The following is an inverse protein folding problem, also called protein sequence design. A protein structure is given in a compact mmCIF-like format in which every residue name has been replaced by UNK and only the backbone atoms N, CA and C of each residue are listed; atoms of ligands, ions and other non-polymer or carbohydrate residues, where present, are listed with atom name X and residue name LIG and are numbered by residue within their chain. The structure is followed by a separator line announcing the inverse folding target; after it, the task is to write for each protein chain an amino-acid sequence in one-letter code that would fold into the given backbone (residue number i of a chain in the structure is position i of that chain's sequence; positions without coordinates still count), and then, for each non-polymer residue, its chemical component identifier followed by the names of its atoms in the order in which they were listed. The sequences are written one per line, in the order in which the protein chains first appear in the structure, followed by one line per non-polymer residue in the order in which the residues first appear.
data_IF_180522402953
#
_entry.id   IF_180522402953
#
_cell.length_a   1.000
_cell.length_b   1.000
_cell.length_c   1.000
_cell.angle_alpha   90.00
_cell.angle_beta   90.00
_cell.angle_gamma   90.00
#
_symmetry.space_group_name_H-M   'P 1'
#
loop_
_entity.id
_entity.type
_entity.pdbx_description
1 polymer ?
#
# COMPACT_ATOMS: atom_id res chain seq x y z
N UNK A 1 1.25 -20.26 28.95
CA UNK A 1 0.11 -21.37 28.89
C UNK A 1 -1.18 -20.68 28.16
N UNK A 2 -1.31 -19.25 27.64
CA UNK A 2 -1.61 -18.48 26.73
C UNK A 2 -1.26 -19.68 24.89
N UNK A 3 0.12 -19.24 24.89
CA UNK A 3 0.58 -19.91 23.70
C UNK A 3 -0.21 -21.32 23.15
N UNK A 4 0.28 -22.26 23.82
CA UNK A 4 -0.40 -23.62 24.11
C UNK A 4 -2.20 -23.83 24.12
N UNK A 5 -2.62 -22.99 24.31
CA UNK A 5 -4.25 -22.80 23.65
C UNK A 5 -4.73 -22.24 22.39
N UNK A 6 -3.43 -21.26 22.12
CA UNK A 6 -3.58 -20.75 20.57
C UNK A 6 -3.23 -21.88 19.58
N UNK A 7 -2.00 -22.19 19.88
CA UNK A 7 -1.67 -23.40 19.15
C UNK A 7 -2.55 -24.35 19.17
N UNK A 8 -4.07 -24.66 19.95
CA UNK A 8 -4.78 -25.98 19.94
C UNK A 8 -6.09 -25.84 19.13
N UNK A 9 -5.99 -24.63 18.55
CA UNK A 9 -7.03 -23.86 17.91
C UNK A 9 -6.86 -23.30 16.54
N UNK A 10 -5.50 -23.42 15.94
CA UNK A 10 -4.89 -23.12 14.47
C UNK A 10 -5.50 -24.36 14.01
N UNK A 11 -6.73 -23.91 12.89
CA UNK A 11 -7.15 -24.82 11.83
C UNK A 11 -5.87 -24.83 11.13
N UNK A 12 -5.37 -26.03 10.42
CA UNK A 12 -4.52 -26.05 9.63
C UNK A 12 -4.58 -25.18 7.93
N UNK A 13 -3.49 -24.76 7.71
CA UNK A 13 -3.65 -23.39 7.07
C UNK A 13 -4.31 -24.14 5.48
N UNK A 14 -4.18 -25.42 5.12
CA UNK A 14 -4.62 -25.87 4.56
C UNK A 14 -6.08 -26.12 4.43
N UNK A 15 -6.87 -25.97 5.79
CA UNK A 15 -8.41 -26.19 5.59
C UNK A 15 -8.75 -24.93 6.03
N UNK A 16 -8.62 -23.46 5.72
CA UNK A 16 -9.06 -22.45 5.85
C UNK A 16 -9.96 -22.09 4.33
N UNK A 17 -11.12 -22.35 4.14
CA UNK A 17 -11.96 -21.68 3.24
C UNK A 17 -11.85 -20.22 3.02
N UNK A 18 -11.81 -20.10 2.03
CA UNK A 18 -11.24 -18.37 1.13
C UNK A 18 -12.92 -17.89 1.58
N UNK A 19 -12.62 -16.56 2.37
CA UNK A 19 -14.11 -16.04 2.30
C UNK A 19 -14.40 -15.46 0.94
N UNK A 20 -13.60 -14.62 0.33
CA UNK A 20 -13.95 -14.35 -0.91
C UNK A 20 -14.71 -15.27 -1.61
N UNK A 21 -14.51 -16.85 -1.80
CA UNK A 21 -15.19 -18.34 -2.67
C UNK A 21 -16.24 -18.32 -1.81
N UNK A 22 -16.58 -17.55 -0.57
CA UNK A 22 -17.82 -17.74 -0.15
C UNK A 22 -19.11 -16.55 -0.55
N UNK A 23 -18.51 -15.53 -1.48
CA UNK A 23 -19.12 -14.10 -1.67
C UNK A 23 -19.65 -14.00 -3.57
N UNK A 24 -21.26 -14.53 -3.61
CA UNK A 24 -21.35 -14.12 -4.54
C UNK A 24 -21.86 -12.81 -5.23
N UNK A 25 -21.13 -11.25 -5.15
CA UNK A 25 -21.45 -10.85 -5.70
C UNK A 25 -23.07 -10.19 -6.78
N UNK A 26 -22.87 -11.22 -7.71
CA UNK A 26 -24.03 -11.50 -8.37
C UNK A 26 -25.34 -11.26 -8.09
N UNK A 27 -25.53 -11.90 -6.83
CA UNK A 27 -26.67 -12.25 -6.50
C UNK A 27 -27.65 -11.54 -5.52
N UNK A 28 -26.63 -9.92 -5.46
CA UNK A 28 -26.51 -8.78 -4.55
C UNK A 28 -27.06 -7.61 -5.12
N UNK A 29 -29.08 -7.61 -4.57
CA UNK A 29 -29.16 -6.19 -5.55
C UNK A 29 -28.79 -5.29 -5.71
N UNK A 30 -29.38 -4.02 -5.78
CA UNK A 30 -28.51 -2.51 -6.07
C UNK A 30 -29.90 -2.17 -6.34
N UNK A 31 -30.42 -1.65 -5.13
CA UNK A 31 -31.47 -0.86 -4.70
C UNK A 31 -31.88 0.74 -5.92
N UNK A 32 -33.10 0.46 -6.18
CA UNK A 32 -33.52 1.55 -7.44
C UNK A 32 -33.14 3.35 -6.70
N UNK A 33 -33.31 3.49 -5.52
CA UNK A 33 -32.47 4.84 -4.97
C UNK A 33 -31.00 4.91 -4.90
N UNK A 34 -30.48 3.69 -5.64
CA UNK A 34 -28.91 3.77 -5.42
C UNK A 34 -28.48 5.03 -6.21
N UNK A 35 -27.91 5.98 -6.50
CA UNK A 35 -27.31 7.28 -7.12
C UNK A 35 -26.30 6.91 -7.28
N UNK A 36 -25.31 6.50 -6.48
CA UNK A 36 -23.65 6.44 -6.48
C UNK A 36 -23.18 5.73 -7.98
N UNK A 37 -22.05 5.82 -7.42
CA UNK A 37 -21.35 4.94 -8.98
C UNK A 37 -21.48 3.67 -9.35
N UNK A 38 -21.81 2.92 -10.37
CA UNK A 38 -22.48 1.88 -10.91
C UNK A 38 -21.23 0.84 -11.80
N UNK A 39 -20.90 0.00 -11.35
CA UNK A 39 -19.95 -0.47 -12.12
C UNK A 39 -20.95 -1.63 -13.71
N UNK A 40 -20.96 -1.39 -14.65
CA UNK A 40 -22.13 -1.87 -15.34
C UNK A 40 -21.53 -3.16 -15.94
N UNK A 41 -21.66 -4.61 -15.80
CA UNK A 41 -21.12 -5.47 -16.29
C UNK A 41 -19.90 -5.47 -15.01
N UNK A 42 -18.73 -6.63 -15.95
CA UNK A 42 -17.61 -6.74 -15.14
C UNK A 42 -16.11 -6.14 -15.23
N UNK A 43 -16.71 -5.30 -16.19
CA UNK A 43 -15.93 -4.11 -16.41
C UNK A 43 -15.69 -3.11 -15.37
N UNK A 44 -14.59 -2.45 -14.84
CA UNK A 44 -13.92 -1.41 -14.36
C UNK A 44 -13.82 -0.54 -15.18
N UNK A 45 -14.43 0.86 -15.88
CA UNK A 45 -14.23 1.41 -16.07
C UNK A 45 -13.50 3.21 -15.57
N UNK A 46 -13.11 3.85 -16.34
CA UNK A 46 -12.20 5.38 -16.39
C UNK A 46 -13.86 5.92 -15.75
N UNK A 47 -14.87 6.26 -16.54
CA UNK A 47 -16.44 6.88 -16.21
C UNK A 47 -16.68 6.54 -14.57
N UNK A 48 -16.13 5.05 -14.49
CA UNK A 48 -16.74 4.60 -12.90
C UNK A 48 -15.57 5.22 -11.84
N UNK A 49 -14.78 5.04 -11.70
CA UNK A 49 -14.07 4.98 -10.94
C UNK A 49 -13.75 7.48 -10.89
N UNK A 50 -14.04 7.97 -11.86
CA UNK A 50 -14.28 9.16 -11.85
C UNK A 50 -15.42 9.57 -11.39
N UNK A 51 -16.31 8.69 -11.51
CA UNK A 51 -18.00 8.75 -10.25
C UNK A 51 -17.53 8.06 -8.75
N UNK A 52 -16.95 6.88 -9.07
CA UNK A 52 -16.34 6.89 -7.47
C UNK A 52 -16.06 7.93 -6.70
N UNK A 53 -14.71 8.02 -7.60
CA UNK A 53 -14.00 9.55 -6.57
C UNK A 53 -14.62 10.56 -6.27
N UNK A 54 -15.89 10.94 -7.31
CA UNK A 54 -16.27 11.99 -6.82
C UNK A 54 -17.58 12.16 -5.77
N UNK A 55 -18.22 10.87 -5.93
CA UNK A 55 -19.04 10.14 -4.84
C UNK A 55 -18.23 10.00 -3.55
N UNK A 56 -16.89 9.86 -2.76
CA UNK A 56 -16.13 9.73 -2.24
C UNK A 56 -16.08 11.03 -1.33
N UNK A 57 -15.45 11.86 -2.65
CA UNK A 57 -14.90 13.78 -2.50
C UNK A 57 -16.00 14.35 -1.03
N UNK A 58 -17.81 13.76 -1.89
CA UNK A 58 -19.00 14.24 -0.93
C UNK A 58 -19.18 13.33 0.07
N UNK A 59 -18.19 12.17 0.30
CA UNK A 59 -18.80 11.43 1.46
C UNK A 59 -20.08 10.59 1.62
N UNK A 60 -20.08 10.23 -0.10
CA UNK A 60 -21.25 9.20 -0.15
C UNK A 60 -20.60 8.11 0.20
N UNK A 61 -21.17 6.43 0.02
CA UNK A 61 -20.70 5.54 0.10
C UNK A 61 -20.58 4.73 -1.31
N UNK A 62 -19.55 3.89 -1.49
CA UNK A 62 -19.86 3.09 -2.64
C UNK A 62 -21.05 1.85 -2.35
N UNK A 63 -21.83 1.50 -2.98
CA UNK A 63 -22.47 -0.02 -2.35
C UNK A 63 -22.05 -1.30 -2.45
N UNK A 64 -22.11 -1.71 -1.55
CA UNK A 64 -21.50 -3.12 -1.40
C UNK A 64 -21.31 -3.92 -2.34
N UNK A 65 -22.24 -3.93 -3.27
CA UNK A 65 -22.05 -4.93 -4.45
C UNK A 65 -21.11 -4.30 -5.52
N UNK A 66 -20.51 -3.70 -5.42
CA UNK A 66 -19.53 -2.40 -6.30
C UNK A 66 -17.84 -2.91 -5.41
N UNK A 67 -18.12 -2.95 -4.19
CA UNK A 67 -16.96 -3.07 -3.28
C UNK A 67 -16.50 -4.61 -3.15
N UNK A 68 -17.53 -5.05 -3.30
CA UNK A 68 -17.20 -6.67 -3.51
C UNK A 68 -16.51 -7.02 -4.65
N UNK A 69 -17.04 -6.79 -5.94
CA UNK A 69 -16.98 -7.36 -7.33
C UNK A 69 -15.11 -6.09 -7.26
N UNK A 70 -14.64 -5.48 -6.89
CA UNK A 70 -13.83 -4.19 -7.04
C UNK A 70 -12.72 -5.29 -6.17
N UNK A 71 -12.74 -5.72 -5.00
CA UNK A 71 -12.04 -6.60 -3.73
C UNK A 71 -11.68 -7.37 -4.14
N UNK A 72 -12.93 -8.59 -4.77
CA UNK A 72 -12.28 -9.72 -4.94
C UNK A 72 -11.81 -9.86 -6.77
N UNK A 73 -12.36 -8.64 -7.78
CA UNK A 73 -11.08 -8.77 -8.79
C UNK A 73 -9.83 -8.48 -8.53
N UNK A 74 -9.52 -8.06 -7.89
CA UNK A 74 -8.39 -7.27 -6.92
C UNK A 74 -7.28 -8.44 -6.42
N UNK A 75 -8.05 -9.10 -5.84
CA UNK A 75 -7.83 -10.58 -4.86
C UNK A 75 -7.28 -11.38 -6.27
N UNK A 76 -7.92 -11.69 -7.28
CA UNK A 76 -7.61 -12.86 -8.26
C UNK A 76 -6.27 -12.25 -9.01
N UNK A 77 -5.52 -10.83 -9.33
CA UNK A 77 -5.35 -9.90 -9.80
C UNK A 77 -3.97 -9.95 -8.95
N UNK A 78 -3.67 -10.18 -7.36
CA UNK A 78 -2.93 -9.22 -6.86
C UNK A 78 -2.18 -11.07 -6.45
N UNK A 79 -2.89 -12.49 -5.94
CA UNK A 79 -2.54 -13.59 -6.30
C UNK A 79 -2.10 -14.26 -7.43
N UNK A 80 -2.01 -13.96 -8.52
CA UNK A 80 -1.46 -14.28 -9.94
C UNK A 80 -0.08 -13.21 -9.93
N UNK A 81 0.48 -12.39 -9.21
CA UNK A 81 2.04 -12.09 -9.15
C UNK A 81 2.51 -12.79 -8.06
N UNK A 82 3.87 -12.37 -8.67
CA UNK A 82 5.14 -12.78 -7.64
C UNK A 82 5.49 -12.02 -6.61
N UNK A 83 6.10 -12.69 -5.46
CA UNK A 83 6.30 -11.41 -4.10
C UNK A 83 7.01 -10.47 -4.36
N UNK A 84 7.97 -10.60 -5.50
CA UNK A 84 8.43 -9.59 -5.89
C UNK A 84 8.64 -9.16 -7.26
N UNK A 85 7.88 -7.72 -7.92
CA UNK A 85 7.39 -8.36 -8.93
C UNK A 85 8.17 -6.90 -9.72
N UNK A 86 8.37 -7.42 -11.05
CA UNK A 86 9.20 -6.51 -12.00
C UNK A 86 8.69 -5.80 -13.22
N UNK A 87 9.20 -4.30 -13.01
CA UNK A 87 8.56 -3.18 -13.51
C UNK A 87 9.55 -3.09 -14.63
N UNK A 88 8.62 -3.09 -15.98
CA UNK A 88 9.60 -2.28 -17.12
C UNK A 88 9.33 -1.14 -17.30
N UNK A 89 9.61 0.05 -17.52
CA UNK A 89 9.44 1.08 -17.85
C UNK A 89 10.13 1.75 -19.09
N UNK A 90 9.47 2.12 -20.70
CA UNK A 90 9.89 1.80 -21.85
C UNK A 90 11.15 3.28 -21.42
N UNK A 91 12.06 3.40 -22.43
CA UNK A 91 12.42 5.13 -22.95
C UNK A 91 11.85 5.92 -23.31
N UNK A 92 11.71 7.01 -22.71
CA UNK A 92 10.90 8.05 -23.02
C UNK A 92 9.61 8.11 -21.91
N UNK A 93 9.08 7.13 -21.16
CA UNK A 93 8.26 6.87 -20.03
C UNK A 93 8.65 6.60 -18.78
N UNK A 94 7.73 7.49 -17.94
CA UNK A 94 7.82 7.87 -16.94
C UNK A 94 7.20 7.20 -16.26
N UNK A 95 7.67 6.94 -14.88
CA UNK A 95 6.93 5.70 -13.99
C UNK A 95 6.75 6.74 -12.26
N UNK A 96 5.53 6.56 -11.70
CA UNK A 96 5.50 7.42 -10.58
C UNK A 96 5.74 6.27 -9.08
N UNK A 97 6.32 6.40 -8.03
CA UNK A 97 6.46 6.25 -6.86
C UNK A 97 6.04 7.14 -5.44
N UNK A 98 4.64 6.72 -5.29
CA UNK A 98 4.38 7.15 -3.67
C UNK A 98 4.79 6.47 -2.62
N UNK A 99 4.83 7.04 -1.34
CA UNK A 99 4.84 6.44 -0.28
C UNK A 99 3.73 5.99 0.14
N UNK A 100 3.35 5.95 1.91
CA UNK A 100 2.38 5.92 2.65
C UNK A 100 1.30 7.20 2.43
N UNK A 101 -0.31 6.88 2.32
CA UNK A 101 -1.28 7.35 2.21
C UNK A 101 -1.84 7.57 3.31
N UNK A 102 -2.02 6.47 4.20
CA UNK A 102 -2.82 6.38 5.57
C UNK A 102 -4.44 6.96 5.10
N UNK A 103 -5.15 6.49 4.42
CA UNK A 103 -6.35 7.09 5.03
C UNK A 103 -6.88 8.80 4.91
N UNK A 104 -5.69 9.29 3.90
CA UNK A 104 -5.87 10.74 3.67
C UNK A 104 -6.50 10.90 2.07
N UNK A 105 -7.85 10.48 1.90
CA UNK A 105 -8.58 10.31 0.73
C UNK A 105 -8.40 11.86 -0.11
N UNK A 106 -8.22 12.96 0.49
CA UNK A 106 -8.04 14.15 -0.36
C UNK A 106 -6.69 14.73 -0.60
N UNK A 107 -6.06 14.09 -0.26
CA UNK A 107 -4.63 14.39 -0.35
C UNK A 107 -4.43 13.28 -1.83
N UNK A 108 -4.98 12.34 -1.54
CA UNK A 108 -4.42 11.22 -2.80
C UNK A 108 -5.67 11.66 -4.34
N UNK A 109 -6.18 12.69 -4.22
CA UNK A 109 -6.76 13.30 -5.16
C UNK A 109 -5.96 14.18 -5.49
N UNK A 110 -5.37 14.99 -4.65
CA UNK A 110 -4.10 16.18 -4.81
C UNK A 110 -3.09 15.60 -5.16
N UNK A 111 -3.02 14.62 -4.97
CA UNK A 111 -1.02 13.42 -6.08
C UNK A 111 -2.04 13.30 -7.63
N UNK A 112 -2.99 13.22 -7.56
CA UNK A 112 -3.63 13.00 -9.01
C UNK A 112 -3.93 14.16 -9.55
N UNK A 113 -4.67 15.26 -9.36
CA UNK A 113 -4.57 16.52 -9.83
C UNK A 113 -3.41 16.66 -10.21
N UNK A 114 -1.84 16.91 -9.48
CA UNK A 114 -0.74 17.11 -9.40
C UNK A 114 -0.05 16.37 -10.37
N UNK A 115 -0.46 14.86 -10.70
CA UNK A 115 0.80 14.08 -11.47
C UNK A 115 -0.34 13.05 -12.53
N UNK A 116 -1.18 14.32 -12.19
CA UNK A 116 -2.33 13.13 -13.35
C UNK A 116 -3.01 11.75 -13.04
N UNK A 117 -4.12 11.13 -13.95
CA UNK A 117 -4.57 10.06 -12.96
C UNK A 117 -4.26 8.69 -13.83
N UNK A 118 -3.83 7.54 -12.95
CA UNK A 118 -3.48 6.25 -12.85
C UNK A 118 -3.57 6.03 -14.43
N UNK A 119 -3.17 5.98 -15.19
CA UNK A 119 -3.09 5.11 -16.62
C UNK A 119 -2.06 4.73 -17.34
N UNK A 120 -1.93 3.58 -18.10
CA UNK A 120 -0.37 3.30 -19.09
C UNK A 120 0.24 4.06 -19.35
N UNK A 121 0.07 4.87 -19.71
CA UNK A 121 1.44 6.56 -20.20
C UNK A 121 1.53 7.32 -18.53
N UNK A 122 0.81 6.45 -17.79
CA UNK A 122 1.43 7.54 -16.39
C UNK A 122 1.00 6.67 -15.21
N UNK A 123 1.96 5.67 -15.08
CA UNK A 123 1.52 4.48 -14.41
C UNK A 123 2.33 4.71 -12.72
N UNK A 124 1.92 4.55 -11.79
CA UNK A 124 1.98 4.83 -10.07
C UNK A 124 2.14 3.20 -9.50
N UNK A 125 3.14 3.54 -8.87
CA UNK A 125 3.41 2.66 -7.34
C UNK A 125 3.27 3.48 -5.98
N UNK A 126 2.34 2.43 -5.35
CA UNK A 126 1.71 2.93 -4.33
C UNK A 126 2.80 2.46 -2.89
N UNK A 127 3.38 2.66 -2.30
CA UNK A 127 4.51 1.76 -1.81
C UNK A 127 4.15 1.51 0.12
N UNK A 128 2.91 0.73 -0.26
CA UNK A 128 2.29 0.23 1.23
C UNK A 128 2.02 1.39 2.15
N UNK A 129 1.26 1.30 3.59
CA UNK A 129 0.56 1.70 4.11
C UNK A 129 -0.59 2.87 3.68
N UNK A 130 -1.64 1.74 2.88
CA UNK A 130 -2.73 3.14 2.28
C UNK A 130 -3.60 3.19 3.45
N UNK A 131 -4.21 2.36 4.19
CA UNK A 131 -5.12 2.43 5.37
C UNK A 131 -5.02 2.69 6.80
N UNK A 132 -5.22 2.90 7.54
CA UNK A 132 -5.41 3.21 9.21
C UNK A 132 -4.76 4.97 9.37
N UNK A 133 -4.84 5.27 10.25
CA UNK A 133 -4.45 6.54 11.22
C UNK A 133 -5.10 7.91 10.46
N UNK A 134 -5.60 7.57 9.35
CA UNK A 134 -6.79 8.82 8.46
C UNK A 134 -8.01 7.91 8.67
N UNK A 135 -8.98 8.55 8.52
CA UNK A 135 -10.81 8.55 8.74
C UNK A 135 -11.29 8.38 6.98
N UNK A 136 -10.34 8.26 5.96
CA UNK A 136 -11.15 8.29 4.78
C UNK A 136 -9.88 6.70 4.06
N UNK A 137 -10.06 5.96 5.39
CA UNK A 137 -9.51 4.52 4.62
C UNK A 137 -9.70 3.78 3.51
N UNK A 138 -10.71 3.56 3.47
CA UNK A 138 -11.88 3.01 2.78
C UNK A 138 -11.77 3.56 1.45
N UNK A 139 -12.20 4.46 1.24
CA UNK A 139 -11.94 5.32 -0.05
C UNK A 139 -10.55 5.46 -0.47
N UNK A 140 -9.83 5.85 -0.15
CA UNK A 140 -8.49 5.30 -0.96
C UNK A 140 -8.07 3.87 -1.14
N UNK A 141 -8.61 2.86 -0.42
CA UNK A 141 -8.22 1.61 -0.73
C UNK A 141 -9.14 0.76 -1.82
N UNK A 142 -10.18 1.21 -2.03
CA UNK A 142 -11.25 1.05 -2.86
C UNK A 142 -11.00 1.93 -3.98
N UNK A 143 -9.94 2.88 -3.86
CA UNK A 143 -10.04 3.85 -5.18
C UNK A 143 -8.64 3.12 -6.02
N UNK A 144 -7.70 2.71 -5.22
CA UNK A 144 -6.64 2.23 -5.24
C UNK A 144 -6.87 0.46 -6.03
N UNK A 145 -7.74 0.16 -5.43
CA UNK A 145 -7.99 -1.08 -5.78
C UNK A 145 -8.80 -0.98 -7.73
N UNK A 146 -9.98 -0.09 -7.95
CA UNK A 146 -10.42 -0.26 -8.69
C UNK A 146 -9.89 0.58 -9.86
N UNK A 147 -8.49 1.11 -9.67
CA UNK A 147 -7.68 1.53 -10.44
C UNK A 147 -7.04 0.15 -11.23
N UNK A 148 -6.31 -0.45 -10.16
CA UNK A 148 -5.68 -1.71 -10.55
C UNK A 148 -6.55 -3.00 -11.12
N UNK A 149 -8.03 -2.61 -10.83
CA UNK A 149 -9.00 -3.54 -11.83
C UNK A 149 -9.20 -2.80 -13.19
N UNK A 150 -9.50 -1.39 -13.33
CA UNK A 150 -9.33 -0.83 -14.43
C UNK A 150 -8.11 -1.13 -15.31
N UNK A 151 -7.16 -0.91 -15.28
CA UNK A 151 -5.96 -1.54 -15.95
C UNK A 151 -4.54 -1.68 -15.11
N UNK A 152 -4.47 -3.07 -15.52
CA UNK A 152 -3.35 -3.68 -14.20
C UNK A 152 -2.36 -3.15 -14.31
N UNK A 153 -1.58 -2.79 -15.30
CA UNK A 153 -0.21 -1.53 -15.57
C UNK A 153 -0.38 0.03 -15.15
N UNK A 154 -1.70 0.24 -15.06
CA UNK A 154 -1.72 1.93 -14.30
C UNK A 154 -1.06 1.88 -13.05
N UNK A 155 -1.24 0.86 -12.46
CA UNK A 155 -0.70 1.11 -10.34
C UNK A 155 -0.22 -0.80 -10.21
N UNK A 156 0.18 -0.31 -9.43
CA UNK A 156 1.22 -0.94 -8.57
C UNK A 156 0.96 -0.87 -6.97
N UNK A 157 0.94 -1.98 -6.47
CA UNK A 157 0.73 -1.78 -4.63
C UNK A 157 1.75 -2.85 -3.91
N UNK A 158 2.43 -2.42 -3.41
CA UNK A 158 3.21 -2.89 -2.51
C UNK A 158 2.54 -2.88 -0.75
N UNK A 159 2.33 -4.08 -0.57
CA UNK A 159 2.08 -4.30 1.22
C UNK A 159 2.72 -3.08 2.04
N UNK A 160 2.59 -2.48 2.86
CA UNK A 160 3.04 -2.45 4.00
C UNK A 160 2.81 -2.51 5.40
N UNK A 161 3.23 -1.99 6.16
CA UNK A 161 2.84 -3.17 7.74
C UNK A 161 1.67 -2.73 8.35
N UNK A 162 0.91 -1.49 7.44
CA UNK A 162 -0.49 -1.67 7.92
C UNK A 162 -1.09 -2.23 7.54
N UNK A 163 -1.05 -2.85 5.94
CA UNK A 163 -1.80 -3.97 5.41
C UNK A 163 -2.09 -5.15 6.51
N UNK A 164 -2.18 -5.34 7.65
CA UNK A 164 -2.16 -6.53 8.31
C UNK A 164 -3.26 -6.11 9.28
N UNK A 165 -3.94 -7.50 9.90
CA UNK A 165 -4.78 -7.43 10.56
C UNK A 165 -4.76 -7.01 11.96
N UNK A 166 -3.13 -7.30 12.56
CA UNK A 166 -3.04 -6.29 13.61
C UNK A 166 -2.77 -4.72 13.75
N UNK A 167 -2.22 -4.33 12.84
CA UNK A 167 -2.61 -2.74 12.88
C UNK A 167 -3.93 -2.38 12.47
N UNK A 168 -4.51 -2.73 11.53
CA UNK A 168 -5.98 -2.37 11.22
C UNK A 168 -6.88 -2.63 12.50
N UNK A 169 -6.90 -3.56 13.47
CA UNK A 169 -7.45 -3.37 14.81
C UNK A 169 -7.40 -2.18 15.25
N UNK A 170 -5.71 -1.87 15.40
CA UNK A 170 -5.62 -1.10 16.50
C UNK A 170 -5.56 0.69 15.75
N UNK A 171 -5.28 0.29 14.59
CA UNK A 171 -5.42 1.94 13.91
C UNK A 171 -5.65 2.65 13.10
N UNK A 172 -7.48 2.07 13.13
CA UNK A 172 -8.77 2.35 12.41
C UNK A 172 -9.71 1.61 11.47
N UNK A 173 -8.68 0.82 10.76
CA UNK A 173 -9.35 0.46 9.00
C UNK A 173 -9.97 -0.84 9.60
N UNK A 174 -9.84 -1.37 10.32
CA UNK A 174 -10.76 -2.64 10.80
C UNK A 174 -12.34 -2.16 11.72
N UNK A 175 -12.36 -0.72 12.48
CA UNK A 175 -13.20 -0.37 12.84
C UNK A 175 -14.12 0.45 11.56
N UNK A 176 -13.40 1.13 10.41
CA UNK A 176 -13.89 1.61 9.47
C UNK A 176 -14.79 1.20 8.53
N UNK A 177 -14.03 0.15 8.42
CA UNK A 177 -14.58 -1.12 7.37
C UNK A 177 -15.85 -1.63 7.64
N UNK A 178 -16.02 -1.93 9.41
CA UNK A 178 -16.89 -2.00 9.86
C UNK A 178 -18.46 -0.89 10.12
N UNK A 179 -18.44 -0.16 10.25
CA UNK A 179 -18.99 1.24 9.79
C UNK A 179 -19.57 1.67 8.81
N UNK A 180 -18.79 1.17 7.60
CA UNK A 180 -18.74 1.68 6.42
C UNK A 180 -19.53 0.41 5.64
N UNK A 181 -19.09 -0.64 5.79
CA UNK A 181 -19.46 -1.79 5.00
C UNK A 181 -20.13 -3.02 5.59
N UNK A 182 -19.09 -4.09 5.98
CA UNK A 182 -19.49 -4.83 7.19
C UNK A 182 -18.17 -6.10 7.50
N UNK A 183 -18.67 -6.65 8.76
CA UNK A 183 -17.77 -7.40 8.82
C UNK A 183 -16.71 -8.85 8.22
N UNK A 184 -17.70 -9.20 7.47
CA UNK A 184 -17.20 -9.83 5.80
C UNK A 184 -16.14 -9.00 5.35
N UNK A 185 -16.58 -7.96 4.93
CA UNK A 185 -15.18 -7.37 4.13
C UNK A 185 -14.55 -6.74 5.29
N UNK A 186 -13.69 -7.35 6.39
CA UNK A 186 -12.80 -6.84 7.14
C UNK A 186 -11.88 -8.17 7.25
N UNK A 187 -12.75 -9.46 6.97
CA UNK A 187 -12.20 -10.40 6.47
C UNK A 187 -11.36 -10.55 4.85
N UNK A 188 -12.54 -10.23 4.33
CA UNK A 188 -11.95 -10.03 2.83
C UNK A 188 -10.69 -9.07 2.45
N UNK A 189 -11.14 -8.18 3.12
CA UNK A 189 -9.76 -6.87 3.20
C UNK A 189 -8.29 -7.44 3.54
N UNK A 190 -8.50 -8.42 4.87
CA UNK A 190 -7.45 -9.00 5.31
C UNK A 190 -6.42 -9.85 4.77
N UNK A 191 -7.40 -10.82 3.85
CA UNK A 191 -7.32 -12.35 3.11
C UNK A 191 -6.61 -11.32 1.29
N UNK A 192 -7.19 -10.38 1.07
CA UNK A 192 -6.43 -9.52 0.13
C UNK A 192 -4.91 -9.07 0.32
N UNK A 193 -4.96 -8.22 1.44
CA UNK A 193 -3.56 -7.86 1.71
C UNK A 193 -2.94 -8.39 1.86
N UNK A 194 -3.33 -10.08 2.05
CA UNK A 194 -1.85 -11.17 1.87
C UNK A 194 -1.88 -11.61 0.54
N UNK A 195 -2.27 -11.07 -0.38
CA UNK A 195 -1.91 -11.12 -1.65
C UNK A 195 -0.85 -9.91 -2.13
N UNK A 196 -0.84 -9.06 -1.94
CA UNK A 196 -0.20 -8.02 -2.19
C UNK A 196 1.13 -8.29 -2.11
N UNK A 197 2.17 -8.02 -3.54
CA UNK A 197 3.46 -8.00 -3.47
C UNK A 197 4.50 -7.33 -2.48
N UNK A 198 5.50 -7.69 -2.03
CA UNK A 198 6.50 -7.11 -1.60
C UNK A 198 7.26 -6.44 -1.31
N UNK A 199 7.40 -6.32 -2.35
CA UNK A 199 8.95 -5.62 -3.51
C UNK A 199 8.52 -5.22 -4.70
N UNK A 200 8.93 -4.44 -5.30
CA UNK A 200 9.11 -4.01 -6.93
C UNK A 200 10.34 -3.71 -7.40
N UNK A 201 10.81 -4.18 -8.79
CA UNK A 201 12.61 -3.46 -9.15
C UNK A 201 11.88 -2.88 -10.76
N UNK A 202 12.20 -1.80 -10.41
CA UNK A 202 11.75 -0.73 -11.69
C UNK A 202 13.22 -0.80 -12.72
N UNK A 203 13.41 -1.59 -14.13
CA UNK A 203 14.32 -2.09 -14.47
C UNK A 203 15.15 -2.06 -14.44
N UNK A 204 15.47 -3.35 -13.68
CA UNK A 204 16.43 -4.11 -12.98
C UNK A 204 17.27 -2.61 -11.60
N UNK A 205 17.26 -1.56 -12.07
CA UNK A 205 17.99 -1.05 -10.83
C UNK A 205 17.41 -0.36 -9.70
N UNK A 206 16.35 -0.20 -9.30
CA UNK A 206 15.81 0.43 -8.33
C UNK A 206 14.83 -0.44 -7.72
N UNK A 207 15.05 -0.93 -6.34
CA UNK A 207 14.10 -1.71 -5.69
C UNK A 207 13.42 -0.70 -5.05
N UNK A 208 12.33 -0.80 -4.54
CA UNK A 208 10.92 -0.17 -3.54
C UNK A 208 10.77 -1.38 -3.16
N UNK A 209 10.29 -1.23 -1.71
CA UNK A 209 10.00 -1.53 -0.58
C UNK A 209 9.41 -0.67 0.53
N UNK A 210 8.77 -1.18 1.07
CA UNK A 210 7.95 -0.05 1.98
C UNK A 210 8.92 0.23 3.41
N UNK A 211 9.34 -0.63 4.13
CA UNK A 211 10.00 -1.02 5.48
C UNK A 211 11.58 -0.97 4.70
N UNK A 212 12.25 -1.86 4.46
CA UNK A 212 13.60 -1.52 4.39
C UNK A 212 14.88 -2.88 4.26
N UNK A 213 15.25 -3.13 4.39
CA UNK A 213 16.51 -4.23 4.30
C UNK A 213 16.94 -5.09 5.39
N UNK A 214 17.74 -6.26 5.33
CA UNK A 214 17.68 -7.28 5.83
C UNK A 214 18.36 -7.47 7.04
N UNK A 215 18.47 -8.34 8.39
CA UNK A 215 19.24 -8.60 9.43
C UNK A 215 20.66 -9.50 8.83
N UNK A 216 20.65 -10.06 7.42
CA UNK A 216 21.68 -10.78 7.32
C UNK A 216 21.95 -10.25 5.71
N UNK A 217 23.39 -11.05 5.66
CA UNK A 217 23.54 -10.19 4.75
C UNK A 217 23.91 -11.31 3.57
N UNK A 218 23.92 -11.18 2.15
CA UNK A 218 23.70 -11.95 0.75
C UNK A 218 22.57 -12.49 0.38
N UNK A 219 21.31 -11.45 1.18
CA UNK A 219 20.11 -11.76 0.07
C UNK A 219 19.85 -11.10 -0.92
N UNK A 220 19.78 -12.26 -1.95
CA UNK A 220 18.65 -11.52 -3.01
C UNK A 220 18.21 -11.59 -3.79
N UNK A 221 17.37 -11.48 -4.52
CA UNK A 221 16.11 -10.65 -5.07
C UNK A 221 15.05 -11.85 -5.21
N UNK A 222 16.16 -13.13 -5.64
CA UNK A 222 15.11 -14.64 -6.00
C UNK A 222 14.13 -15.08 -4.40
N UNK A 223 15.52 -14.87 -3.11
CA UNK A 223 14.92 -14.67 -2.02
C UNK A 223 13.46 -14.58 -1.54
N UNK A 224 13.26 -12.95 -2.34
CA UNK A 224 12.17 -12.18 -2.34
C UNK A 224 11.17 -12.90 -3.06
N UNK A 225 11.30 -13.08 -4.16
CA UNK A 225 10.42 -13.92 -5.09
C UNK A 225 9.60 -15.06 -4.14
N UNK A 226 10.70 -15.82 -3.70
CA UNK A 226 10.36 -17.34 -3.36
C UNK A 226 9.16 -17.11 -1.68
N UNK A 227 9.67 -15.64 -1.38
CA UNK A 227 8.33 -15.57 -0.07
C UNK A 227 6.89 -16.14 -0.16
N UNK A 228 6.62 -17.39 0.54
CA UNK A 228 5.51 -17.36 0.44
C UNK A 228 4.89 -16.14 1.00
N UNK A 229 3.67 -15.16 0.83
CA UNK A 229 3.49 -14.07 1.24
C UNK A 229 2.01 -14.05 1.78
N UNK A 230 1.10 -15.22 1.56
CA UNK A 230 -0.25 -15.42 1.76
C UNK A 230 -0.44 -16.01 3.26
N UNK A 231 0.27 -14.86 4.31
CA UNK A 231 -0.09 -14.91 5.46
C UNK A 231 -0.06 -13.53 5.83
N UNK A 232 -0.42 -13.20 7.55
CA UNK A 232 0.10 -13.03 8.23
C UNK A 232 1.44 -12.03 8.00
N UNK A 233 2.41 -11.11 8.26
CA UNK A 233 3.71 -10.87 8.14
C UNK A 233 4.41 -11.83 9.83
N UNK A 234 4.93 -12.66 9.64
CA UNK A 234 5.56 -13.08 11.09
C UNK A 234 6.62 -12.17 11.43
N UNK A 235 6.88 -12.42 12.85
CA UNK A 235 7.32 -11.70 13.80
C UNK A 235 8.86 -11.65 13.00
N UNK A 236 9.46 -12.33 12.85
CA UNK A 236 11.17 -12.31 12.38
C UNK A 236 11.30 -12.66 10.95
N UNK A 237 11.99 -12.60 10.03
CA UNK A 237 12.56 -13.09 8.80
C UNK A 237 12.21 -12.13 7.81
N UNK A 238 12.42 -12.28 6.53
CA UNK A 238 12.69 -11.41 5.54
C UNK A 238 10.71 -10.77 5.15
N UNK A 239 10.33 -11.23 4.79
CA UNK A 239 8.84 -11.07 5.04
C UNK A 239 8.82 -9.66 6.14
N UNK A 240 8.62 -9.51 7.09
CA UNK A 240 8.79 -9.01 8.78
C UNK A 240 9.98 -7.74 8.36
N UNK A 241 11.07 -8.14 7.78
CA UNK A 241 12.10 -6.96 7.84
C UNK A 241 11.88 -5.75 6.47
N UNK A 242 11.06 -6.53 5.39
CA UNK A 242 10.48 -5.69 4.12
C UNK A 242 9.62 -4.56 4.70
N UNK A 243 8.55 -5.07 5.79
CA UNK A 243 7.53 -4.71 6.12
C UNK A 243 8.12 -3.06 7.00
N UNK A 244 8.98 -3.45 7.94
CA UNK A 244 9.45 -3.21 9.20
C UNK A 244 10.78 -2.30 9.65
N UNK A 245 11.49 -2.47 9.01
CA UNK A 245 12.97 -2.17 9.08
C UNK A 245 13.31 -0.95 8.49
N UNK A 246 14.11 -0.07 9.38
CA UNK A 246 14.52 1.10 8.93
C UNK A 246 15.89 1.86 8.97
N UNK A 247 16.19 3.00 8.01
CA UNK A 247 17.61 2.63 8.03
C UNK A 247 18.05 3.85 9.25
N UNK A 248 19.45 3.69 9.03
CA UNK A 248 20.41 4.73 10.39
C UNK A 248 21.62 4.93 9.79
N UNK A 249 21.69 6.54 10.48
CA UNK A 249 22.76 6.97 9.93
C UNK A 249 24.22 6.11 10.36
N UNK A 250 24.33 5.42 11.13
CA UNK A 250 25.44 4.71 11.70
C UNK A 250 26.01 3.24 11.06
N UNK A 251 26.62 2.67 10.82
CA UNK A 251 27.25 2.01 10.13
C UNK A 251 26.86 0.40 10.80
N UNK A 252 26.45 -0.30 10.14
CA UNK A 252 26.12 -2.15 10.70
C UNK A 252 24.96 -2.12 10.73
N UNK A 253 24.00 -2.84 12.10
CA UNK A 253 22.72 -3.00 12.04
C UNK A 253 22.86 -2.94 13.65
N UNK A 254 21.24 -2.21 14.03
CA UNK A 254 20.79 -2.21 15.19
C UNK A 254 19.37 -2.45 15.23
N UNK A 255 19.25 -2.91 17.01
CA UNK A 255 17.52 -2.86 17.00
C UNK A 255 16.85 -1.59 16.48
N UNK A 256 15.73 -1.98 16.09
CA UNK A 256 14.99 -1.40 15.65
C UNK A 256 14.27 -0.85 17.12
N UNK A 257 14.00 0.77 16.43
CA UNK A 257 12.95 1.65 17.33
C UNK A 257 11.48 1.38 17.45
N UNK A 258 11.04 0.29 16.86
CA UNK A 258 9.72 -0.28 16.93
C UNK A 258 9.28 -1.46 17.50
N UNK A 259 11.07 -1.90 17.81
CA UNK A 259 10.26 -3.47 18.76
C UNK A 259 10.44 -4.31 17.86
N UNK A 260 10.10 -4.60 16.57
CA UNK A 260 10.12 -5.25 15.43
C UNK A 260 10.97 -4.68 14.03
N UNK A 261 11.46 -5.77 13.18
CA UNK A 261 12.39 -5.56 12.47
C UNK A 261 13.65 -5.02 12.82
N UNK A 262 14.92 -4.19 11.94
CA UNK A 262 15.98 -3.44 12.52
C UNK A 262 16.21 -2.29 11.82
N UNK A 263 17.23 -1.75 12.41
CA UNK A 263 17.93 -0.62 12.10
C UNK A 263 19.25 -0.93 11.12
N UNK A 264 19.39 -0.37 9.92
CA UNK A 264 20.45 -0.65 8.71
C UNK A 264 21.10 0.55 8.26
N UNK A 265 22.49 0.17 8.62
CA UNK A 265 23.56 1.10 7.94
C UNK A 265 23.89 2.04 6.76
N UNK A 266 24.35 2.32 5.85
CA UNK A 266 25.13 2.49 4.86
C UNK A 266 25.22 1.08 4.36
N UNK A 267 26.56 0.90 4.67
CA UNK A 267 26.92 -0.18 4.41
C UNK A 267 26.53 -1.19 3.95
N UNK A 268 25.14 -2.01 5.02
CA UNK A 268 24.46 -2.74 4.53
C UNK A 268 23.61 -2.16 2.99
N UNK A 269 23.19 -1.61 2.59
CA UNK A 269 22.85 -0.65 1.60
C UNK A 269 23.82 -0.94 0.56
N UNK A 270 24.67 -0.50 0.73
CA UNK A 270 25.51 -0.50 -0.31
C UNK A 270 25.99 -2.06 -0.66
N UNK A 271 26.38 -2.95 0.49
CA UNK A 271 26.86 -4.39 -0.24
C UNK A 271 25.42 -4.93 -0.88
N UNK A 272 23.64 -4.73 -0.02
CA UNK A 272 22.74 -5.40 -1.29
C UNK A 272 22.92 -4.77 -2.46
N UNK A 273 22.55 -4.09 -2.50
CA UNK A 273 22.57 -3.10 -4.00
C UNK A 273 23.85 -3.80 -4.73
N UNK A 274 25.04 -3.74 -4.53
CA UNK A 274 26.28 -4.35 -5.07
C UNK A 274 26.00 -5.96 -5.42
N UNK A 275 25.40 -6.07 -4.72
CA UNK A 275 25.66 -7.77 -4.74
C UNK A 275 23.93 -8.57 -5.45
N UNK A 276 23.20 -7.41 -6.01
CA UNK A 276 22.20 -7.38 -7.06
C UNK A 276 22.12 -6.96 -7.99
N UNK A 277 23.35 -6.25 -8.46
CA UNK A 277 23.50 -5.66 -9.12
C UNK A 277 22.10 -3.88 -9.47
N UNK A 278 21.97 -3.34 -8.29
CA UNK A 278 20.86 -2.67 -8.33
C UNK A 278 21.51 -1.09 -8.10
N UNK A 279 21.19 0.23 -8.42
CA UNK A 279 21.96 1.11 -7.91
C UNK A 279 21.33 2.20 -7.03
N UNK A 280 19.46 1.77 -6.29
CA UNK A 280 18.95 2.52 -5.51
C UNK A 280 18.33 1.76 -4.97
N UNK A 281 18.06 1.99 -3.37
CA UNK A 281 16.89 1.33 -3.04
C UNK A 281 15.46 2.64 -2.47
N UNK A 282 14.20 2.58 -2.92
CA UNK A 282 13.24 3.50 -2.80
C UNK A 282 12.68 2.77 -1.54
N UNK A 283 12.43 3.68 -0.22
CA UNK A 283 11.51 3.31 1.01
C UNK A 283 10.57 4.17 1.37
N UNK A 284 9.37 3.70 2.12
CA UNK A 284 8.51 5.06 3.32
C UNK A 284 8.84 4.50 3.76
N UNK A 285 7.08 4.13 4.80
CA UNK A 285 7.20 3.98 6.33
C UNK A 285 7.46 4.89 7.66
N UNK A 286 8.81 5.71 7.52
CA UNK A 286 9.11 6.91 8.00
C UNK A 286 8.80 8.25 7.59
N UNK A 287 7.82 8.99 8.58
CA UNK A 287 7.49 10.65 7.66
C UNK A 287 8.52 11.25 8.15
N UNK A 288 9.04 12.17 7.03
CA UNK A 288 9.69 13.14 6.42
C UNK A 288 9.68 14.25 6.57
N UNK A 289 9.79 15.70 7.16
CA UNK A 289 9.82 16.82 6.99
C UNK A 289 9.07 17.27 6.19
N UNK A 290 10.49 17.31 4.99
CA UNK A 290 10.00 17.81 3.79
C UNK A 290 9.40 16.29 2.79
N UNK A 291 8.74 15.46 3.29
CA UNK A 291 8.25 13.97 2.71
C UNK A 291 9.14 13.44 1.25
N UNK A 292 10.33 13.51 1.92
CA UNK A 292 11.34 12.72 1.60
C UNK A 292 12.27 12.80 2.00
N UNK A 293 13.45 11.87 2.21
CA UNK A 293 14.97 12.39 2.84
C UNK A 293 15.76 11.15 1.85
N UNK A 294 17.27 11.81 1.44
CA UNK A 294 17.69 10.90 0.65
C UNK A 294 19.46 10.52 1.94
N UNK A 295 19.38 9.43 2.27
CA UNK A 295 20.09 8.67 2.74
C UNK A 295 21.15 7.90 2.42
N UNK A 296 21.99 7.65 3.40
CA UNK A 296 23.00 6.41 2.85
C UNK A 296 23.92 7.08 1.46
N UNK A 297 24.60 7.67 1.78
CA UNK A 297 25.10 8.68 0.71
C UNK A 297 24.32 8.51 -1.23
N UNK A 298 23.13 8.72 -0.87
CA UNK A 298 22.28 8.77 -2.16
C UNK A 298 22.12 7.36 -2.67
N UNK A 299 22.12 6.44 -2.01
CA UNK A 299 21.78 5.08 -2.15
C UNK A 299 20.25 4.54 -1.48
N UNK A 300 19.71 5.43 -0.39
CA UNK A 300 18.21 4.77 -0.10
C UNK A 300 17.53 6.62 -0.18
N UNK A 301 16.24 6.40 -0.71
CA UNK A 301 15.32 7.59 -0.99
C UNK A 301 14.14 6.83 0.38
N UNK A 302 14.06 7.51 1.36
CA UNK A 302 12.54 7.49 1.88
C UNK A 302 11.78 8.50 1.51
N UNK A 303 10.33 7.97 0.83
CA UNK A 303 9.31 9.05 0.47
C UNK A 303 8.04 8.58 1.06
N UNK A 304 7.49 9.82 1.33
CA UNK A 304 6.38 9.44 2.09
C UNK A 304 5.08 10.70 1.58
N UNK A 305 3.87 9.90 1.85
CA UNK A 305 2.78 10.67 0.20
C UNK A 305 1.87 11.28 1.43
N UNK A 306 1.55 11.43 2.87
CA UNK A 306 0.79 11.73 3.62
C UNK A 306 0.91 13.24 4.11
N UNK A 307 0.75 14.22 3.41
CA UNK A 307 1.02 15.33 4.04
C UNK A 307 0.56 15.54 5.11
N UNK A 308 0.99 16.49 6.13
CA UNK A 308 0.26 17.23 7.65
C UNK A 308 -0.57 15.82 8.09
N UNK A 309 0.65 14.62 8.53
CA UNK A 309 0.64 13.38 8.83
C UNK A 309 -0.72 13.82 10.27
N UNK A 310 -1.51 12.82 10.28
CA UNK A 310 -2.13 12.52 11.15
C UNK A 310 -2.92 14.52 11.78
N UNK A 311 -3.03 15.57 11.01
CA UNK A 311 -3.50 16.30 11.19
C UNK A 311 -2.38 17.67 11.99
N UNK A 312 -1.27 16.53 12.42
CA UNK A 312 -0.47 17.30 13.89
C UNK A 312 0.87 17.71 13.12
N UNK A 313 1.42 16.84 12.17
CA UNK A 313 2.58 16.99 12.10
C UNK A 313 3.66 17.96 11.37
N UNK A 314 2.81 18.66 10.41
CA UNK A 314 3.21 19.75 9.64
C UNK A 314 4.40 19.62 8.09
N UNK A 315 4.32 18.05 7.86
CA UNK A 315 5.07 17.51 7.13
C UNK A 315 4.79 17.71 6.00
N UNK A 316 5.37 18.11 4.57
CA UNK A 316 4.79 17.94 3.21
C UNK A 316 5.01 16.32 2.80
N UNK A 317 4.02 16.13 1.73
CA UNK A 317 4.40 15.03 0.98
C UNK A 317 4.97 15.04 -0.32
N UNK A 318 5.46 14.25 -0.78
CA UNK A 318 5.96 13.62 -1.65
C UNK A 318 5.59 12.43 -2.55
N UNK A 319 6.08 12.34 -3.69
CA UNK A 319 6.31 11.49 -4.68
C UNK A 319 7.45 11.37 -5.80
N UNK A 320 7.81 10.57 -6.27
CA UNK A 320 8.85 9.96 -7.03
C UNK A 320 9.12 9.64 -8.40
N UNK A 321 9.22 10.95 -8.98
CA UNK A 321 8.91 10.20 -10.80
C UNK A 321 10.49 9.81 -11.71
N UNK A 322 10.27 8.39 -12.00
CA UNK A 322 11.75 8.11 -12.47
C UNK A 322 11.35 8.24 -14.15
N UNK A 323 12.64 8.69 -14.96
CA UNK A 323 12.49 8.53 -16.31
C UNK A 323 13.01 7.39 -16.77
N UNK A 324 12.86 6.68 -17.88
CA UNK A 324 13.87 5.97 -18.64
C UNK A 324 14.26 6.40 -19.80
N UNK A 325 15.50 6.54 -19.86
CA UNK A 325 16.33 5.05 -19.38
C UNK A 325 17.36 5.66 -18.27
N UNK A 326 17.68 6.92 -17.56
CA UNK A 326 18.56 7.24 -16.68
C UNK A 326 17.75 6.68 -15.43
N UNK A 327 16.43 6.67 -15.61
CA UNK A 327 16.00 6.67 -13.92
C UNK A 327 16.32 7.46 -12.67
N UNK A 328 16.73 8.98 -12.91
CA UNK A 328 17.08 10.05 -11.72
C UNK A 328 15.69 10.25 -10.98
N UNK A 329 15.88 9.94 -9.55
CA UNK A 329 14.87 9.99 -8.79
C UNK A 329 14.29 11.90 -8.92
N UNK A 330 13.27 12.17 -9.69
CA UNK A 330 12.82 13.52 -9.94
C UNK A 330 11.93 13.79 -8.77
N UNK A 331 11.62 13.87 -7.49
CA UNK A 331 11.48 14.32 -6.44
C UNK A 331 10.58 15.42 -6.46
N UNK A 332 9.36 15.43 -6.08
CA UNK A 332 7.89 16.28 -6.14
C UNK A 332 7.27 16.70 -4.68
N UNK A 333 7.43 17.51 -3.67
CA UNK A 333 6.88 17.57 -2.67
C UNK A 333 5.60 18.62 -2.81
N UNK A 334 4.34 18.35 -2.37
CA UNK A 334 3.22 18.95 -2.09
C UNK A 334 2.88 19.11 -0.85
N UNK A 335 1.98 19.84 -0.37
CA UNK A 335 1.28 20.34 0.68
C UNK A 335 -0.37 19.61 0.97
N UNK A 336 -0.79 19.57 2.21
CA UNK A 336 -2.13 19.20 2.81
C UNK A 336 -2.80 19.52 1.85
N UNK A 337 -4.25 19.37 1.74
CA UNK A 337 -5.60 20.16 1.16
C UNK A 337 -6.17 20.05 2.47
N UNK A 338 -7.44 21.22 2.28
CA UNK A 338 -8.63 21.19 3.20
C UNK A 338 -9.67 19.72 3.11
N UNK A 339 -9.64 19.40 4.04
CA UNK A 339 -10.61 17.90 4.40
C UNK A 339 -12.05 19.14 4.92
N UNK A 340 -12.56 18.71 3.76
CA UNK A 340 -14.64 19.34 4.47
C UNK A 340 -15.13 18.06 5.04
N UNK A 341 -15.42 18.09 6.40
CA UNK A 341 -16.12 17.13 7.11
C UNK A 341 -17.84 17.79 6.99
N UNK A 342 -18.11 16.99 6.04
CA UNK A 342 -20.13 17.11 5.93
C UNK A 342 -20.61 16.15 6.36
N UNK A 343 -19.98 15.08 6.51
CA UNK A 343 -20.64 14.13 7.82
C UNK A 343 -19.82 14.03 8.71
N UNK A 344 -20.70 14.26 10.24
CA UNK A 344 -20.18 14.11 11.57
C UNK A 344 -19.91 12.31 11.94
N UNK A 345 -20.43 11.51 10.98
CA UNK A 345 -20.09 10.21 11.21
C UNK A 345 -18.70 9.63 10.57
N UNK A 346 -17.91 10.53 10.26
CA UNK A 346 -16.55 10.37 9.31
C UNK A 346 -15.68 10.52 10.54
N UNK A 347 -15.95 11.51 11.75
CA UNK A 347 -14.73 11.81 12.69
C UNK A 347 -14.39 10.34 13.38
N UNK A 348 -13.63 9.45 13.06
CA UNK A 348 -13.12 8.77 14.12
C UNK A 348 -12.09 9.30 14.87
N UNK A 349 -12.40 9.32 16.78
CA UNK A 349 -11.13 9.94 17.00
C UNK A 349 -10.33 8.60 17.33
N UNK A 350 -9.14 8.82 16.28
CA UNK A 350 -7.86 8.00 16.62
C UNK A 350 -6.93 8.36 17.91
N UNK A 351 -7.21 7.32 18.72
CA UNK A 351 -5.69 7.72 19.54
C UNK A 351 -4.72 7.81 19.25
N UNK A 352 -3.46 9.21 18.87
CA UNK A 352 -2.60 9.11 18.67
C UNK A 352 -1.19 7.57 19.43
#
# INVERSE_FOLDING_TARGET
MKLKFEEAIAVPQSEKVSIADSIDYHAIDVEPQYAGARIEGDVVTLDFVKKMMDDFKNQKCLHKRYAYQIVLQTREMLRALPSLVDINVPNGKHFTVCGDVHGQFYDLLNIFELNGLPSEDSPYLFNGDFVDRGSFSVEVILTLFAFKCMSPSAIYLSRGNHESKSMNKIYGFEGEVRSKLSDTFVELFTEVFCCLPLAHVINEKVLVVHGGLFSVDGVKLSDIREIDRFCEPPEEGLMCELLWSDPQPQLGRGPSKRGVGLSFGADVTKRFLQDNSLDLVVRSHEVKNDGYEIEHDGKLITVFSAPNYCDQMGNKGAFIQFEAPELKPNIVTFSAVVRNFINPCFRYSIRS
#
